data_IF_679566511012
#
_entry.id   IF_679566511012
#
_cell.length_a   1.000
_cell.length_b   1.000
_cell.length_c   1.000
_cell.angle_alpha   90.00
_cell.angle_beta   90.00
_cell.angle_gamma   90.00
#
_symmetry.space_group_name_H-M   'P 1'
#
loop_
_entity.id
_entity.type
_entity.pdbx_description
1 polymer ?
#
# COMPACT_ATOMS: atom_id res chain seq x y z
N UNK A 1 -17.52 6.45 7.42
CA UNK A 1 -18.52 5.44 7.66
C UNK A 1 -19.59 5.97 6.56
N UNK A 2 -20.52 4.63 6.04
CA UNK A 2 -21.58 4.95 5.28
C UNK A 2 -23.04 5.30 6.18
N UNK A 3 -24.30 6.16 5.87
CA UNK A 3 -24.94 5.73 6.40
C UNK A 3 -26.64 5.93 5.58
N UNK A 4 -27.11 4.70 5.38
CA UNK A 4 -28.41 4.28 4.91
C UNK A 4 -29.06 5.14 4.88
N UNK A 5 -30.77 5.18 3.68
CA UNK A 5 -31.57 5.91 4.60
C UNK A 5 -32.67 5.47 5.43
N UNK A 6 -32.44 3.84 5.72
CA UNK A 6 -32.90 3.19 7.13
C UNK A 6 -32.04 2.93 8.08
N UNK A 7 -31.19 4.06 8.45
CA UNK A 7 -30.34 4.37 9.53
C UNK A 7 -29.38 2.75 9.71
N UNK A 8 -28.69 2.26 8.48
CA UNK A 8 -28.00 1.26 8.27
C UNK A 8 -26.86 1.72 8.55
N UNK A 9 -25.65 1.27 8.74
CA UNK A 9 -24.20 1.93 9.04
C UNK A 9 -23.20 1.32 8.83
N UNK A 10 -22.72 1.33 7.15
CA UNK A 10 -21.24 0.77 7.40
C UNK A 10 -20.09 1.19 7.51
N UNK A 11 -18.76 0.65 7.87
CA UNK A 11 -18.05 1.62 7.92
C UNK A 11 -16.28 0.95 7.75
N UNK A 12 -15.39 1.23 7.04
CA UNK A 12 -13.85 0.58 6.65
C UNK A 12 -12.79 1.72 6.80
N UNK A 13 -11.67 0.67 7.26
CA UNK A 13 -10.45 1.71 7.39
C UNK A 13 -9.94 1.87 5.64
N UNK A 14 -9.72 2.89 5.59
CA UNK A 14 -8.89 3.07 4.21
C UNK A 14 -7.82 3.73 4.72
N UNK A 15 -6.25 3.75 3.51
CA UNK A 15 -5.28 4.43 4.11
C UNK A 15 -4.90 5.62 3.40
N UNK A 16 -4.61 6.65 3.44
CA UNK A 16 -4.73 7.75 2.71
C UNK A 16 -3.36 7.91 1.57
N UNK A 17 -3.45 8.16 0.55
CA UNK A 17 -2.87 8.16 -0.31
C UNK A 17 -2.00 9.07 -0.36
N UNK A 18 -2.67 10.38 -0.26
CA UNK A 18 -1.46 11.71 -0.48
C UNK A 18 -0.82 12.14 0.75
N UNK A 19 0.33 12.89 0.27
CA UNK A 19 1.35 13.51 1.26
C UNK A 19 0.40 14.15 2.77
N UNK A 20 0.66 14.01 3.97
CA UNK A 20 0.36 14.62 4.66
C UNK A 20 0.84 16.40 4.36
N UNK A 21 1.37 16.64 3.64
CA UNK A 21 1.63 17.92 3.24
C UNK A 21 0.50 18.62 2.44
N UNK A 22 -0.51 17.84 1.72
CA UNK A 22 -1.59 18.36 0.48
C UNK A 22 -2.93 19.02 2.02
N UNK A 23 -2.54 20.01 2.24
CA UNK A 23 -3.52 20.65 3.77
C UNK A 23 -4.87 20.68 2.91
N UNK A 24 -6.38 20.37 3.78
CA UNK A 24 -7.32 20.13 3.47
C UNK A 24 -7.46 19.10 2.50
N UNK A 25 -7.12 18.24 2.03
CA UNK A 25 -7.60 16.95 1.69
C UNK A 25 -6.92 15.98 1.51
N UNK A 26 -7.97 14.10 1.22
CA UNK A 26 -7.66 13.34 1.83
C UNK A 26 -7.53 12.99 0.80
N UNK A 27 -7.10 11.76 0.13
CA UNK A 27 -6.76 10.98 -1.03
C UNK A 27 -7.10 9.55 -0.66
N UNK A 28 -8.34 9.05 -1.27
CA UNK A 28 -8.58 7.24 -0.60
C UNK A 28 -8.32 6.57 -2.21
N UNK A 29 -7.99 5.77 -2.42
CA UNK A 29 -7.83 4.38 -3.35
C UNK A 29 -8.61 3.44 -2.95
N UNK A 30 -9.78 3.00 -3.33
CA UNK A 30 -10.45 2.14 -3.00
C UNK A 30 -10.72 0.93 -4.28
N UNK A 31 -10.17 -0.27 -3.95
CA UNK A 31 -10.50 -1.21 -4.72
C UNK A 31 -12.38 -1.68 -4.55
N UNK A 32 -12.44 -1.84 -5.94
CA UNK A 32 -14.44 -2.20 -5.59
C UNK A 32 -14.53 -3.87 -5.43
N UNK A 33 -14.28 -4.30 -4.29
CA UNK A 33 -15.09 -5.71 -3.53
C UNK A 33 -16.29 -6.46 -4.09
N UNK A 34 -16.25 -7.74 -4.85
CA UNK A 34 -17.49 -7.42 -5.51
C UNK A 34 -18.32 -7.92 -4.20
N UNK A 35 -18.36 -8.19 -3.15
CA UNK A 35 -19.20 -8.69 -1.97
C UNK A 35 -18.65 -7.67 -0.90
N UNK A 36 -18.51 -6.68 -1.38
CA UNK A 36 -18.30 -5.72 0.15
C UNK A 36 -19.43 -5.07 -0.02
N UNK A 37 -19.56 -4.08 1.15
CA UNK A 37 -20.51 -2.73 1.12
C UNK A 37 -20.39 -1.92 0.84
N UNK A 38 -19.13 -1.18 1.35
CA UNK A 38 -18.75 0.15 1.37
C UNK A 38 -18.13 0.48 0.08
N UNK A 39 -16.72 -0.65 -0.50
CA UNK A 39 -16.17 -0.19 -1.90
C UNK A 39 -17.24 -0.59 -2.92
N UNK A 40 -18.38 -1.22 -3.10
CA UNK A 40 -19.49 -0.46 -4.04
C UNK A 40 -19.93 0.40 -4.10
N UNK A 41 -20.44 1.19 -3.07
CA UNK A 41 -20.94 2.32 -2.70
C UNK A 41 -20.21 3.62 -3.46
N UNK A 42 -18.77 3.45 -3.40
CA UNK A 42 -17.74 4.41 -3.26
C UNK A 42 -18.10 4.24 -4.70
N UNK A 43 -17.97 2.85 -5.89
CA UNK A 43 -18.00 3.10 -7.11
C UNK A 43 -18.94 3.55 -7.74
N UNK A 44 -20.18 3.07 -7.17
CA UNK A 44 -21.29 3.11 -8.52
C UNK A 44 -22.01 4.11 -7.92
N UNK A 45 -22.00 4.73 -6.76
CA UNK A 45 -23.04 5.71 -6.08
C UNK A 45 -23.04 7.41 -5.96
N UNK A 46 -21.44 7.37 -5.24
CA UNK A 46 -20.74 7.84 -4.76
C UNK A 46 -20.81 9.18 -5.89
N UNK A 47 -21.20 10.48 -6.02
CA UNK A 47 -21.07 11.25 -7.01
C UNK A 47 -19.96 12.54 -6.61
N UNK A 48 -19.75 13.55 -6.98
CA UNK A 48 -19.07 14.53 -6.63
C UNK A 48 -19.71 15.69 -6.39
N UNK A 49 -19.25 15.99 -4.89
CA UNK A 49 -20.08 16.84 -4.24
C UNK A 49 -21.30 16.30 -3.07
N UNK A 50 -20.67 14.71 -2.82
CA UNK A 50 -21.61 14.40 -1.86
C UNK A 50 -20.96 13.92 -0.69
N UNK A 51 -21.11 14.51 0.66
CA UNK A 51 -20.99 14.45 2.13
C UNK A 51 -20.77 12.71 2.10
N UNK A 52 -19.51 12.57 2.85
CA UNK A 52 -19.07 11.09 3.93
C UNK A 52 -18.37 11.40 5.10
N UNK A 53 -18.75 10.82 5.92
CA UNK A 53 -18.24 11.04 7.36
C UNK A 53 -17.11 10.15 7.45
N UNK A 54 -16.18 10.98 8.19
CA UNK A 54 -14.31 10.29 8.00
C UNK A 54 -13.83 10.57 8.95
N UNK A 55 -13.51 9.38 9.90
CA UNK A 55 -13.14 9.77 11.51
C UNK A 55 -11.21 9.58 11.36
N UNK A 56 -10.31 10.29 11.91
CA UNK A 56 -9.02 9.93 11.84
C UNK A 56 -8.46 11.13 10.92
N UNK A 57 -7.35 10.94 10.92
CA UNK A 57 -6.30 9.61 11.26
C UNK A 57 -5.66 9.35 11.90
N UNK A 58 -6.24 7.75 12.39
CA UNK A 58 -5.47 7.43 13.28
C UNK A 58 -4.37 6.89 13.19
N UNK A 59 -3.18 8.29 14.32
CA UNK A 59 -1.59 7.53 14.21
C UNK A 59 -1.74 5.77 14.50
N UNK A 60 -0.68 5.71 13.61
CA UNK A 60 -0.35 3.85 13.51
C UNK A 60 1.41 4.08 13.70
N UNK A 61 1.77 2.92 14.27
CA UNK A 61 3.33 2.42 14.06
C UNK A 61 3.62 2.16 12.81
N UNK A 62 2.63 2.75 11.40
CA UNK A 62 3.35 2.39 10.09
C UNK A 62 3.16 4.07 9.60
N UNK A 63 4.13 4.93 10.34
CA UNK A 63 4.51 6.27 10.00
C UNK A 63 5.99 6.76 9.88
N UNK A 64 6.24 6.59 8.61
CA UNK A 64 7.62 7.23 8.20
C UNK A 64 7.78 8.71 8.89
N UNK A 65 9.27 8.88 9.67
CA UNK A 65 9.50 10.09 10.45
C UNK A 65 10.75 9.85 9.87
N UNK A 66 11.30 10.15 8.37
CA UNK A 66 12.93 10.52 8.20
C UNK A 66 13.41 9.61 8.25
N UNK A 67 13.37 8.19 8.79
CA UNK A 67 14.66 7.02 9.09
C UNK A 67 14.97 7.29 7.52
N UNK A 68 16.30 6.66 7.65
CA UNK A 68 16.85 6.07 6.55
C UNK A 68 18.25 5.49 6.87
N UNK A 69 17.71 4.22 5.24
CA UNK A 69 17.45 4.30 4.68
C UNK A 69 15.66 3.80 4.33
N UNK A 70 15.44 3.41 3.94
CA UNK A 70 13.88 2.85 3.69
C UNK A 70 13.54 1.93 2.39
N UNK A 71 12.91 1.07 2.51
CA UNK A 71 12.51 0.04 1.82
C UNK A 71 10.68 -0.18 1.68
N UNK A 72 10.17 0.26 0.80
CA UNK A 72 8.97 0.10 1.04
C UNK A 72 8.48 -1.32 0.59
N UNK A 73 7.17 -2.11 0.81
CA UNK A 73 7.06 -3.59 0.09
C UNK A 73 5.74 -3.69 0.02
N UNK A 74 5.04 -3.75 -0.60
CA UNK A 74 3.51 -3.85 -1.31
C UNK A 74 3.17 -4.83 -2.19
N UNK A 75 1.61 -5.06 -1.43
CA UNK A 75 0.90 -5.98 -2.40
C UNK A 75 -0.21 -5.85 -2.71
N UNK A 76 -0.46 -5.66 -3.57
CA UNK A 76 -1.77 -5.41 -4.19
C UNK A 76 -2.40 -3.54 -4.08
N UNK A 77 -3.20 -3.48 -3.08
CA UNK A 77 -3.66 -2.35 -2.87
C UNK A 77 -2.90 -1.60 -1.21
N UNK A 78 -2.21 -2.85 -1.02
CA UNK A 78 -1.44 -2.36 0.03
C UNK A 78 -0.23 -1.47 -0.33
N UNK A 79 -0.20 -0.90 -1.65
CA UNK A 79 0.79 0.06 -2.08
C UNK A 79 0.41 1.42 -1.86
N UNK A 80 -1.45 1.62 -1.47
CA UNK A 80 -1.74 2.90 -1.01
C UNK A 80 -0.83 3.83 0.12
N UNK A 81 -0.97 3.15 1.43
CA UNK A 81 0.05 3.73 1.97
C UNK A 81 1.28 3.89 2.07
N UNK A 82 1.97 3.05 1.02
CA UNK A 82 3.45 2.88 1.09
C UNK A 82 3.42 4.57 0.03
N UNK A 83 2.45 4.77 -1.33
CA UNK A 83 2.77 5.85 -1.91
C UNK A 83 2.48 7.55 -1.54
N UNK A 84 1.83 7.18 0.05
CA UNK A 84 1.62 8.34 0.83
C UNK A 84 2.91 8.59 1.10
N UNK A 85 4.25 7.85 1.84
CA UNK A 85 4.92 7.81 2.41
C UNK A 85 5.92 8.07 1.10
N UNK A 86 5.91 7.74 -0.20
CA UNK A 86 6.78 7.69 -1.16
C UNK A 86 6.78 9.58 -1.94
N UNK A 87 5.25 9.26 -1.95
CA UNK A 87 4.65 11.11 -2.26
C UNK A 87 5.65 12.39 -1.31
N UNK A 88 5.79 12.04 -0.04
CA UNK A 88 6.00 12.70 1.30
C UNK A 88 7.86 12.88 0.88
N UNK A 89 8.53 11.43 0.76
CA UNK A 89 10.08 12.16 0.64
C UNK A 89 9.85 12.17 -0.68
N UNK A 90 9.33 11.97 -2.00
CA UNK A 90 9.82 12.83 -3.41
C UNK A 90 9.43 14.46 -3.18
N UNK A 91 8.91 15.11 -2.03
CA UNK A 91 8.43 16.66 -1.72
C UNK A 91 9.19 16.73 -1.07
N UNK A 92 9.72 16.38 0.15
CA UNK A 92 10.75 16.74 0.99
C UNK A 92 12.18 16.31 1.16
N UNK A 93 11.93 15.17 0.68
CA UNK A 93 13.55 14.31 0.48
C UNK A 93 13.88 13.83 -0.34
N UNK A 94 14.38 14.40 -1.72
CA UNK A 94 14.05 13.86 -3.07
C UNK A 94 15.46 12.99 -2.88
N UNK A 95 16.48 13.05 -2.30
CA UNK A 95 17.61 12.49 -2.44
C UNK A 95 17.72 11.19 -1.54
N UNK A 96 16.70 11.44 -0.99
CA UNK A 96 17.04 9.98 0.24
C UNK A 96 16.59 8.94 -0.47
N UNK A 97 17.65 7.53 -0.18
CA UNK A 97 17.35 6.40 -0.51
C UNK A 97 16.14 6.03 0.02
N UNK A 98 15.15 5.80 -1.33
CA UNK A 98 13.54 4.64 -0.82
C UNK A 98 13.52 4.47 -2.13
N UNK A 99 12.97 3.23 -1.85
CA UNK A 99 12.76 1.95 -3.23
C UNK A 99 11.38 1.07 -2.77
N UNK A 100 10.74 1.00 -3.48
CA UNK A 100 9.37 0.02 -3.72
C UNK A 100 9.39 -0.78 -4.12
N UNK A 101 9.16 -2.22 -3.45
CA UNK A 101 9.01 -3.75 -3.93
C UNK A 101 7.51 -3.88 -4.05
N UNK A 102 7.02 -3.57 -5.43
CA UNK A 102 5.26 -4.29 -5.49
C UNK A 102 5.14 -5.34 -5.83
N UNK A 103 4.14 -6.13 -5.83
CA UNK A 103 3.93 -7.44 -6.04
C UNK A 103 2.30 -7.18 -6.88
N UNK A 104 2.14 -7.62 -7.83
CA UNK A 104 0.76 -7.43 -8.02
C UNK A 104 0.43 -8.88 -8.80
N UNK A 105 -1.07 -8.99 -9.06
CA UNK A 105 -1.17 -10.32 -10.19
C UNK A 105 -1.05 -10.11 -11.49
N UNK A 106 -1.53 -9.01 -11.87
CA UNK A 106 -1.70 -8.44 -13.68
C UNK A 106 -1.24 -7.23 -14.02
N UNK A 107 -0.78 -6.21 -15.15
CA UNK A 107 -0.44 -5.19 -15.37
C UNK A 107 -1.72 -4.51 -15.12
N UNK A 108 -3.20 -4.99 -15.24
CA UNK A 108 -4.03 -4.14 -15.08
C UNK A 108 -4.28 -4.10 -13.32
N UNK A 109 -3.85 -5.06 -12.53
CA UNK A 109 -3.95 -4.55 -11.01
C UNK A 109 -2.77 -3.45 -10.42
N UNK A 110 -2.25 -2.89 -11.83
CA UNK A 110 -0.87 -1.84 -11.26
C UNK A 110 -1.46 -0.55 -10.56
N UNK A 111 -1.67 -0.21 -9.46
CA UNK A 111 -2.44 1.26 -8.84
C UNK A 111 -1.44 1.80 -8.93
N UNK A 112 -1.00 3.13 -9.14
CA UNK A 112 -0.13 3.91 -9.96
C UNK A 112 0.77 4.28 -10.31
N UNK A 113 -0.03 3.08 -11.88
CA UNK A 113 1.37 2.91 -12.91
C UNK A 113 1.98 3.75 -13.24
N UNK A 114 1.41 4.93 -13.72
CA UNK A 114 1.98 6.74 -14.52
C UNK A 114 2.90 7.14 -13.20
N UNK A 115 2.99 6.69 -11.94
CA UNK A 115 3.61 7.28 -10.67
C UNK A 115 4.02 6.77 -10.34
N UNK A 116 4.57 5.20 -10.40
CA UNK A 116 6.05 4.47 -10.07
C UNK A 116 7.15 4.65 -10.71
N UNK A 117 7.56 4.94 -11.33
CA UNK A 117 8.87 5.70 -11.94
C UNK A 117 9.99 4.25 -12.05
N UNK A 118 11.07 4.94 -11.18
CA UNK A 118 11.98 4.14 -11.41
C UNK A 118 12.45 3.68 -9.94
N UNK A 119 11.55 4.60 -8.93
CA UNK A 119 11.63 4.16 -7.76
C UNK A 119 10.70 2.97 -7.18
N UNK A 120 10.34 2.17 -7.95
CA UNK A 120 9.75 1.40 -7.96
C UNK A 120 10.07 0.10 -8.33
N UNK A 121 10.09 -1.68 -8.41
CA UNK A 121 10.43 -2.82 -8.54
C UNK A 121 9.12 -3.65 -8.66
N UNK A 122 8.91 -4.29 -10.00
CA UNK A 122 7.15 -4.71 -10.02
C UNK A 122 7.98 -6.63 -10.56
N UNK A 123 6.83 -6.96 -9.80
CA UNK A 123 6.81 -8.40 -10.13
C UNK A 123 5.24 -8.92 -10.33
N UNK A 124 5.07 -9.29 -11.17
CA UNK A 124 3.28 -9.98 -11.64
C UNK A 124 3.74 -11.44 -11.51
N UNK A 125 2.81 -11.98 -10.18
CA UNK A 125 2.41 -13.38 -9.67
C UNK A 125 1.45 -14.13 -10.83
N UNK A 126 0.71 -13.75 -11.66
CA UNK A 126 -0.46 -14.37 -12.63
C UNK A 126 0.70 -13.97 -14.13
N UNK A 127 0.34 -12.73 -14.67
CA UNK A 127 0.15 -12.56 -16.15
C UNK A 127 1.12 -11.18 -15.67
N UNK A 128 2.03 -10.90 -16.25
CA UNK A 128 2.89 -9.98 -17.04
C UNK A 128 2.63 -9.32 -17.89
N UNK A 129 3.21 -8.14 -18.43
CA UNK A 129 2.67 -7.75 -19.60
C UNK A 129 3.52 -8.33 -20.82
N UNK A 130 3.33 -8.22 -21.84
CA UNK A 130 3.95 -8.57 -23.09
C UNK A 130 5.47 -7.70 -23.09
N UNK A 131 5.94 -8.46 -23.53
CA UNK A 131 7.94 -8.38 -23.34
C UNK A 131 8.64 -8.21 -21.92
N UNK A 132 7.94 -8.05 -20.89
CA UNK A 132 8.49 -8.28 -19.72
C UNK A 132 9.17 -8.88 -19.26
N UNK A 133 10.67 -8.23 -19.08
CA UNK A 133 11.95 -8.69 -18.49
C UNK A 133 12.03 -8.97 -16.99
N UNK A 134 11.29 -8.12 -16.75
CA UNK A 134 11.69 -7.90 -14.94
C UNK A 134 10.89 -9.41 -14.19
N UNK A 135 10.63 -9.38 -12.49
CA UNK A 135 10.72 -10.60 -11.69
C UNK A 135 9.19 -10.87 -12.48
N UNK A 136 9.34 -12.22 -12.76
CA UNK A 136 7.37 -13.36 -12.09
C UNK A 136 7.38 -13.69 -11.12
N UNK A 137 6.37 -13.86 -10.42
CA UNK A 137 6.25 -14.84 -9.19
C UNK A 137 6.24 -14.08 -8.38
N UNK A 138 6.07 -14.75 -7.42
CA UNK A 138 5.77 -14.49 -5.64
C UNK A 138 6.96 -13.18 -5.17
N UNK A 139 7.20 -12.52 -4.42
CA UNK A 139 8.50 -12.17 -3.86
C UNK A 139 9.27 -13.10 -2.84
N UNK A 140 10.40 -12.97 -3.59
CA UNK A 140 11.74 -13.32 -3.11
C UNK A 140 13.12 -12.73 -2.69
N UNK A 141 13.69 -13.39 -2.52
CA UNK A 141 15.21 -12.62 -2.03
C UNK A 141 15.77 -11.97 -3.35
N UNK A 142 15.52 -12.66 -4.58
CA UNK A 142 16.09 -11.68 -5.59
C UNK A 142 15.85 -10.20 -6.27
N UNK A 143 14.33 -10.56 -5.70
CA UNK A 143 13.62 -9.03 -5.65
C UNK A 143 13.69 -8.38 -4.90
N UNK A 144 13.68 -8.90 -3.14
CA UNK A 144 14.54 -7.36 -2.35
C UNK A 144 16.05 -6.96 -2.59
N UNK A 145 16.71 -7.88 -2.76
CA UNK A 145 18.14 -7.55 -2.99
C UNK A 145 18.05 -6.73 -4.49
N UNK A 146 17.49 -6.77 -5.48
CA UNK A 146 17.21 -5.99 -6.42
C UNK A 146 17.22 -4.37 -6.24
N UNK A 147 16.33 -4.53 -5.35
CA UNK A 147 15.60 -2.58 -4.83
C UNK A 147 17.10 -2.04 -4.17
N UNK A 148 18.00 -2.60 -3.72
CA UNK A 148 19.97 -2.15 -3.81
C UNK A 148 19.79 -1.46 -2.38
N UNK A 149 18.70 -1.42 -1.43
CA UNK A 149 18.52 -0.36 -0.21
C UNK A 149 19.09 -1.61 0.63
N UNK A 150 20.28 -1.05 1.69
CA UNK A 150 20.65 -1.76 3.05
C UNK A 150 19.54 -1.68 4.02
N UNK A 151 19.96 -2.73 4.77
CA UNK A 151 19.08 -3.12 5.86
C UNK A 151 18.81 -1.68 6.48
N UNK A 152 17.21 -1.16 6.74
CA UNK A 152 17.16 0.39 7.51
C UNK A 152 15.62 -0.04 7.98
N UNK A 153 15.11 0.70 7.81
CA UNK A 153 13.68 0.71 8.13
C UNK A 153 12.50 0.32 7.06
N UNK A 154 11.91 -1.11 7.25
CA UNK A 154 10.70 -1.18 5.93
C UNK A 154 9.66 -0.99 6.18
N UNK A 155 8.64 -0.75 5.40
CA UNK A 155 7.10 -0.11 5.42
C UNK A 155 6.65 -1.96 4.89
N UNK A 156 5.64 -2.95 5.10
CA UNK A 156 5.42 -4.12 4.66
C UNK A 156 4.12 -3.26 4.42
N UNK A 157 3.26 -3.73 3.61
CA UNK A 157 1.28 -3.42 3.78
C UNK A 157 0.85 -4.14 2.22
N UNK A 158 0.19 -5.03 2.59
CA UNK A 158 -1.15 -6.05 1.81
C UNK A 158 -1.77 -7.35 2.66
N UNK A 159 -2.05 -8.12 2.00
CA UNK A 159 -2.88 -9.10 2.45
C UNK A 159 -1.97 -10.33 3.50
N UNK A 160 -2.33 -10.58 4.89
CA UNK A 160 -1.89 -11.36 5.85
C UNK A 160 -1.15 -12.00 5.28
N UNK A 161 -1.12 -13.17 4.53
CA UNK A 161 0.00 -14.61 3.85
C UNK A 161 1.11 -13.41 3.25
N UNK A 162 1.02 -12.34 2.41
CA UNK A 162 1.96 -11.40 1.88
C UNK A 162 2.62 -10.91 2.56
N UNK A 163 2.27 -10.02 3.79
CA UNK A 163 2.90 -9.50 4.82
C UNK A 163 3.81 -10.11 5.56
N UNK A 164 3.24 -11.96 5.87
CA UNK A 164 4.27 -12.39 6.38
C UNK A 164 5.14 -12.75 5.69
N UNK A 165 4.93 -13.47 4.60
CA UNK A 165 6.09 -13.46 3.45
C UNK A 165 6.82 -12.66 3.27
N UNK A 166 7.02 -11.54 2.92
CA UNK A 166 7.87 -10.55 2.73
C UNK A 166 8.55 -10.26 4.34
N UNK A 167 8.05 -10.12 5.45
CA UNK A 167 8.70 -9.83 6.68
C UNK A 167 9.56 -10.74 6.80
N UNK A 168 9.40 -12.29 6.72
CA UNK A 168 10.30 -13.56 6.87
C UNK A 168 11.37 -13.21 5.85
N UNK A 169 11.47 -12.72 4.75
CA UNK A 169 12.11 -12.30 3.19
C UNK A 169 13.05 -11.28 4.05
N UNK A 170 13.07 -10.23 4.30
CA UNK A 170 13.37 -9.46 5.43
C UNK A 170 14.42 -9.21 6.28
N UNK A 171 13.66 -10.13 6.90
CA UNK A 171 14.53 -10.62 8.54
C UNK A 171 15.84 -12.21 7.88
N UNK A 172 15.86 -12.42 6.60
CA UNK A 172 16.28 -12.94 6.06
C UNK A 172 17.33 -12.41 5.66
N UNK A 173 16.89 -10.84 4.93
CA UNK A 173 18.10 -9.97 4.41
C UNK A 173 18.22 -8.93 5.29
N UNK A 174 18.44 -9.55 6.20
CA UNK A 174 19.23 -9.05 7.82
C UNK A 174 18.54 -7.35 8.22
N UNK A 175 17.24 -7.63 7.72
CA UNK A 175 16.56 -6.36 8.83
C UNK A 175 16.53 -7.15 10.22
N UNK A 176 16.52 -6.20 10.85
CA UNK A 176 15.92 -6.51 13.06
C UNK A 176 14.33 -6.36 12.60
N UNK A 177 13.74 -7.27 13.78
CA UNK A 177 12.36 -7.30 13.62
C UNK A 177 11.98 -5.82 14.16
N UNK A 178 12.21 -5.14 15.08
CA UNK A 178 11.73 -3.84 15.01
C UNK A 178 11.83 -2.97 14.29
N UNK A 179 12.74 -2.90 12.89
CA UNK A 179 12.69 -2.27 11.52
C UNK A 179 11.96 -2.32 10.93
N UNK A 180 11.07 -3.50 10.91
CA UNK A 180 9.77 -3.96 9.89
C UNK A 180 8.71 -3.64 10.53
N UNK A 181 8.07 -2.57 9.79
CA UNK A 181 6.84 -2.06 10.24
C UNK A 181 5.97 -2.54 9.23
N UNK A 182 4.51 -2.79 9.58
CA UNK A 182 3.64 -4.05 8.91
C UNK A 182 2.24 -3.30 8.92
N UNK A 183 1.45 -2.87 8.38
CA UNK A 183 -0.19 -3.37 7.49
C UNK A 183 -0.75 -4.52 7.15
N UNK A 184 -1.66 -4.46 7.41
CA UNK A 184 -2.74 -5.77 6.91
C UNK A 184 -3.90 -5.27 6.32
N UNK A 185 -4.37 -5.76 4.99
CA UNK A 185 -5.30 -5.89 4.85
C UNK A 185 -5.84 -7.18 4.69
N UNK A 186 -7.21 -7.47 4.53
CA UNK A 186 -8.10 -8.25 4.62
C UNK A 186 -9.74 -8.24 4.95
N UNK A 187 -10.38 -9.25 4.85
CA UNK A 187 -11.68 -9.29 5.45
C UNK A 187 -11.57 -9.22 6.65
N UNK A 188 -12.20 -8.14 6.95
CA UNK A 188 -12.46 -7.56 8.76
C UNK A 188 -13.74 -9.05 8.72
N UNK A 189 -12.39 -10.22 9.23
CA UNK A 189 -13.66 -11.63 9.59
C UNK A 189 -13.74 -10.66 11.18
N UNK A 190 -15.31 -11.43 10.65
CA UNK A 190 -15.96 -11.62 12.45
C UNK A 190 -14.87 -11.90 13.52
N UNK A 191 -14.86 -11.23 14.40
CA UNK A 191 -14.02 -11.89 15.51
C UNK A 191 -14.79 -13.14 16.15
N UNK A 192 -14.15 -14.58 16.35
CA UNK A 192 -14.61 -15.42 17.05
C UNK A 192 -15.26 -15.22 18.06
#
# INVERSE_FOLDING_TARGET
RLTAPDGYRAQRSYSIANSPLDEGEIELTIDRLRDGEVSPYFHDVVVEGDEVEVRGPFASYFVWRGEKPVLLVGGGSGVVPLMAILRHRRLTMPDLPMRLVYSVRTAEDVIYADELGDDAVLTFTRKSPEGWSGHRGRIDGGLVAEAGIAPGTAFVCGSNGFVEAASRLLLQAGYEPHQVRTERFGPTGAAP
#
